data_IF_183191683364
#
_entry.id   IF_183191683364
#
_cell.length_a   1.000
_cell.length_b   1.000
_cell.length_c   1.000
_cell.angle_alpha   90.00
_cell.angle_beta   90.00
_cell.angle_gamma   90.00
#
_symmetry.space_group_name_H-M   'P 1'
#
loop_
_entity.id
_entity.type
_entity.pdbx_description
1 polymer ?
#
# COMPACT_ATOMS: atom_id res chain seq x y z
N UNK A 1 20.89 9.16 29.92
CA UNK A 1 20.51 10.29 30.05
C UNK A 1 20.91 11.16 28.69
N UNK A 2 19.59 10.90 27.37
CA UNK A 2 19.73 11.69 26.16
C UNK A 2 19.91 12.72 25.77
N UNK A 3 20.65 12.70 24.23
CA UNK A 3 21.94 13.41 23.45
C UNK A 3 20.95 14.63 23.37
N UNK A 4 22.28 15.07 23.34
CA UNK A 4 22.23 16.99 23.08
C UNK A 4 21.92 17.10 21.72
N UNK A 5 20.35 17.26 21.52
CA UNK A 5 20.08 18.35 19.90
C UNK A 5 20.81 19.33 19.81
N UNK A 6 21.61 19.70 19.10
CA UNK A 6 22.22 21.13 18.55
C UNK A 6 21.49 21.99 17.85
N UNK A 7 20.72 22.61 19.12
CA UNK A 7 20.27 24.22 18.53
C UNK A 7 21.04 24.52 17.80
N UNK A 8 20.08 24.97 17.16
CA UNK A 8 21.27 26.00 16.13
C UNK A 8 21.50 27.18 16.47
N UNK A 9 23.16 27.50 16.89
CA UNK A 9 23.77 28.48 17.40
C UNK A 9 23.67 29.69 15.84
N UNK A 10 22.95 30.47 15.96
CA UNK A 10 23.08 31.92 15.08
C UNK A 10 23.54 32.62 16.08
N UNK A 11 25.06 32.86 16.20
CA UNK A 11 24.99 34.15 17.21
C UNK A 11 25.28 35.14 16.36
N UNK A 12 24.78 35.84 16.85
CA UNK A 12 24.00 37.37 17.31
C UNK A 12 24.27 38.44 17.87
N UNK A 13 25.67 39.19 16.98
CA UNK A 13 26.32 40.53 18.51
C UNK A 13 25.57 41.64 17.87
N UNK A 14 24.86 42.04 18.86
CA UNK A 14 24.25 43.44 18.92
C UNK A 14 22.77 43.20 19.54
N UNK A 15 22.98 44.30 20.34
CA UNK A 15 21.37 44.58 21.55
C UNK A 15 20.45 43.85 21.88
N UNK A 16 20.20 43.60 23.13
CA UNK A 16 19.38 42.14 24.03
C UNK A 16 18.27 42.51 23.94
N UNK A 17 17.11 43.83 23.16
CA UNK A 17 16.12 43.66 23.41
C UNK A 17 15.33 43.31 22.20
N UNK A 18 16.24 43.43 20.60
CA UNK A 18 15.47 42.75 19.58
C UNK A 18 15.74 41.69 19.45
N UNK A 19 16.48 40.62 20.21
CA UNK A 19 16.68 39.37 20.23
C UNK A 19 15.61 38.55 20.54
N UNK A 20 14.93 39.03 21.82
CA UNK A 20 13.83 38.20 22.25
C UNK A 20 12.72 38.38 21.49
N UNK A 21 12.40 39.45 21.17
CA UNK A 21 11.00 40.26 20.18
C UNK A 21 11.59 39.09 18.80
N UNK A 22 12.69 39.35 17.92
CA UNK A 22 13.18 38.15 16.93
C UNK A 22 12.82 36.91 17.28
N UNK A 23 13.02 36.55 18.17
CA UNK A 23 12.71 34.75 18.90
C UNK A 23 11.49 34.32 18.99
N UNK A 24 10.82 35.45 19.55
CA UNK A 24 9.39 35.38 19.44
C UNK A 24 8.92 35.38 18.33
N UNK A 25 9.21 36.39 17.30
CA UNK A 25 8.64 35.98 15.47
C UNK A 25 8.59 35.00 15.49
N UNK A 26 10.06 34.68 15.23
CA UNK A 26 10.70 33.23 14.39
C UNK A 26 9.78 32.33 15.10
N UNK A 27 9.23 32.03 16.12
CA UNK A 27 8.67 30.89 16.75
C UNK A 27 7.39 31.03 16.40
N UNK A 28 6.94 32.09 16.67
CA UNK A 28 5.53 31.81 16.06
C UNK A 28 5.19 32.19 14.45
N UNK A 29 6.01 32.31 14.07
CA UNK A 29 5.78 31.79 12.70
C UNK A 29 6.18 30.37 12.12
N UNK A 30 6.96 29.69 12.78
CA UNK A 30 7.48 29.00 12.80
C UNK A 30 6.16 27.67 13.37
N UNK A 31 5.51 27.95 14.50
CA UNK A 31 4.40 27.27 14.50
C UNK A 31 3.17 27.82 13.93
N UNK A 32 3.10 28.95 13.20
CA UNK A 32 1.59 28.64 12.22
C UNK A 32 1.79 27.77 10.79
N UNK A 33 3.07 27.88 9.83
CA UNK A 33 3.39 27.19 9.32
C UNK A 33 3.49 25.29 9.57
N UNK A 34 3.73 25.25 10.26
CA UNK A 34 3.59 24.12 11.12
C UNK A 34 2.26 23.43 11.09
N UNK A 35 1.06 24.05 11.68
CA UNK A 35 -0.08 24.15 11.87
C UNK A 35 -1.21 24.19 10.37
N UNK A 36 -0.12 24.66 9.60
CA UNK A 36 -1.06 25.08 8.26
C UNK A 36 -0.27 23.74 7.38
N UNK A 37 1.19 23.34 7.43
CA UNK A 37 1.24 22.39 6.97
C UNK A 37 0.69 20.54 7.38
N UNK A 38 0.22 20.88 8.81
CA UNK A 38 0.08 19.48 9.44
C UNK A 38 -1.79 19.79 8.41
N UNK A 39 -2.50 20.98 8.84
CA UNK A 39 -3.89 21.36 7.98
C UNK A 39 -3.87 20.75 6.34
N UNK A 40 -2.90 20.75 5.45
CA UNK A 40 -2.77 20.60 4.18
C UNK A 40 -2.70 19.64 4.03
N UNK A 41 -1.61 18.58 4.84
CA UNK A 41 -1.98 17.04 5.14
C UNK A 41 -3.22 16.68 4.95
N UNK A 42 -3.59 16.95 6.02
CA UNK A 42 -5.38 16.38 6.78
C UNK A 42 -6.14 16.99 5.61
N UNK A 43 -5.80 17.79 4.62
CA UNK A 43 -6.99 18.26 3.63
C UNK A 43 -6.77 17.01 2.38
N UNK A 44 -5.77 16.62 2.06
CA UNK A 44 -4.86 15.90 0.77
C UNK A 44 -5.27 14.72 1.02
N UNK A 45 -5.24 13.97 3.13
CA UNK A 45 -5.54 12.48 2.52
C UNK A 45 -6.75 12.81 2.92
N UNK A 46 -7.57 13.74 2.92
CA UNK A 46 -9.46 13.51 2.99
C UNK A 46 -9.79 13.24 1.63
N UNK A 47 -9.70 14.58 0.95
CA UNK A 47 -9.47 14.06 -0.74
C UNK A 47 -9.22 12.89 -1.69
N UNK A 48 -7.97 12.62 -0.97
CA UNK A 48 -7.73 10.92 -1.23
C UNK A 48 -8.73 9.79 -1.08
N UNK A 49 -9.25 9.64 -0.03
CA UNK A 49 -9.99 8.93 0.60
C UNK A 49 -11.43 9.17 0.35
N UNK A 50 -11.81 9.86 -0.04
CA UNK A 50 -12.86 10.40 -1.32
C UNK A 50 -12.34 10.24 -2.55
N UNK A 51 -11.75 10.00 -3.07
CA UNK A 51 -11.26 9.50 -4.14
C UNK A 51 -11.37 8.00 -4.53
N UNK A 52 -10.96 7.88 -3.42
CA UNK A 52 -10.67 6.17 -3.93
C UNK A 52 -12.02 5.48 -2.99
N UNK A 53 -12.94 6.04 -2.50
CA UNK A 53 -14.17 5.59 -1.98
C UNK A 53 -14.95 5.83 -3.37
N UNK A 54 -15.11 7.32 -4.12
CA UNK A 54 -15.72 7.21 -5.48
C UNK A 54 -15.10 6.14 -6.41
N UNK A 55 -13.90 5.57 -6.53
CA UNK A 55 -13.06 4.69 -7.47
C UNK A 55 -13.47 3.12 -7.30
N UNK A 56 -13.96 3.10 -5.63
CA UNK A 56 -14.30 1.50 -5.56
C UNK A 56 -15.70 1.75 -6.01
N UNK A 57 -16.76 2.36 -5.71
CA UNK A 57 -18.19 2.56 -6.13
C UNK A 57 -18.40 2.17 -7.72
N UNK A 58 -17.40 2.59 -8.34
CA UNK A 58 -17.42 2.65 -9.61
C UNK A 58 -16.73 0.88 -10.09
N UNK A 59 -16.86 0.30 -9.78
CA UNK A 59 -15.72 -0.84 -9.54
C UNK A 59 -14.87 -0.82 -9.78
N UNK A 60 -13.98 0.29 -9.73
CA UNK A 60 -12.32 -0.24 -10.16
C UNK A 60 -11.77 -0.81 -9.37
N UNK A 61 -10.76 -1.44 -10.05
CA UNK A 61 -10.00 -2.46 -9.09
C UNK A 61 -8.54 -1.18 -8.74
N UNK A 62 -8.86 -1.45 -7.13
CA UNK A 62 -7.36 -0.31 -6.56
C UNK A 62 -6.39 -1.29 -5.98
N UNK A 63 -5.24 -0.76 -6.43
CA UNK A 63 -4.19 -1.65 -6.03
C UNK A 63 -2.84 -2.76 -6.85
N UNK A 64 -2.45 -3.37 -6.74
CA UNK A 64 -1.83 -4.52 -7.86
C UNK A 64 -3.18 -4.88 -8.42
N UNK A 65 -3.13 -5.50 -9.93
CA UNK A 65 -3.94 -6.58 -10.01
C UNK A 65 -3.85 -7.92 -9.60
N UNK A 66 -4.63 -8.53 -9.53
CA UNK A 66 -4.87 -10.01 -8.75
C UNK A 66 -3.96 -11.11 -9.62
N UNK A 67 -3.08 -11.77 -8.81
CA UNK A 67 -2.84 -12.64 -10.34
C UNK A 67 -3.70 -13.93 -11.17
N UNK A 68 -3.76 -13.34 -12.10
CA UNK A 68 -4.89 -13.87 -12.94
C UNK A 68 -4.79 -15.35 -13.05
N UNK A 69 -5.61 -16.29 -13.14
CA UNK A 69 -5.75 -17.35 -14.45
C UNK A 69 -5.44 -17.50 -15.14
N UNK A 70 -4.38 -17.84 -15.79
CA UNK A 70 -3.91 -17.79 -16.78
C UNK A 70 -4.49 -19.52 -17.60
N UNK A 71 -4.26 -19.73 -19.18
CA UNK A 71 -3.91 -20.67 -19.54
C UNK A 71 -3.06 -21.74 -19.27
N UNK A 72 -1.65 -21.16 -19.39
CA UNK A 72 -0.70 -21.79 -18.73
C UNK A 72 -0.75 -22.65 -17.15
N UNK A 73 -1.59 -21.35 -16.37
CA UNK A 73 -1.67 -22.23 -14.82
C UNK A 73 -2.52 -23.24 -15.23
N UNK A 74 -3.96 -23.35 -16.07
CA UNK A 74 -4.57 -24.58 -16.01
C UNK A 74 -3.93 -25.46 -16.17
N UNK A 75 -3.05 -25.58 -17.40
CA UNK A 75 -2.53 -26.56 -17.94
C UNK A 75 -1.51 -27.36 -16.66
N UNK A 76 -0.85 -26.48 -15.83
CA UNK A 76 -0.40 -26.37 -14.33
C UNK A 76 -0.85 -27.18 -13.71
N UNK A 77 -2.21 -26.83 -13.35
CA UNK A 77 -3.03 -27.61 -12.51
C UNK A 77 -3.75 -28.64 -13.02
N UNK A 78 -3.99 -29.16 -14.23
CA UNK A 78 -4.43 -30.47 -14.78
C UNK A 78 -2.90 -31.51 -14.86
N UNK A 79 -2.07 -31.03 -15.43
CA UNK A 79 -0.45 -32.23 -15.12
C UNK A 79 -0.66 -32.22 -13.47
N UNK A 80 -0.24 -31.38 -12.51
CA UNK A 80 -0.43 -31.25 -11.58
C UNK A 80 -1.43 -32.20 -10.44
N UNK A 81 -2.78 -31.94 -10.92
CA UNK A 81 -3.67 -32.86 -10.25
C UNK A 81 -3.87 -34.48 -10.75
N UNK A 82 -3.56 -34.61 -12.01
CA UNK A 82 -3.35 -36.03 -12.73
C UNK A 82 -2.20 -36.92 -12.55
N UNK A 83 -1.17 -36.19 -11.27
CA UNK A 83 -0.43 -36.76 -10.79
C UNK A 83 0.92 -36.81 -11.71
N UNK A 84 1.18 -36.46 -12.77
CA UNK A 84 1.93 -36.51 -13.73
C UNK A 84 3.36 -35.61 -13.43
N UNK A 85 3.14 -34.43 -12.99
CA UNK A 85 4.42 -33.62 -11.83
C UNK A 85 4.07 -32.97 -10.56
N UNK A 86 5.05 -33.60 -10.12
CA UNK A 86 4.74 -32.67 -8.73
C UNK A 86 4.46 -31.13 -8.64
N UNK A 87 3.86 -30.74 -7.50
CA UNK A 87 3.53 -28.88 -7.65
C UNK A 87 4.95 -28.49 -7.74
N UNK A 88 5.80 -29.08 -7.27
CA UNK A 88 7.62 -27.99 -7.76
C UNK A 88 7.77 -28.55 -9.38
N UNK A 89 7.48 -28.98 -9.61
CA UNK A 89 7.74 -29.51 -11.22
C UNK A 89 6.34 -28.52 -12.16
N UNK A 90 5.35 -28.51 -11.91
CA UNK A 90 4.23 -27.89 -12.29
C UNK A 90 4.85 -26.44 -12.28
N UNK A 91 5.52 -25.67 -11.11
CA UNK A 91 6.09 -24.28 -10.77
C UNK A 91 6.99 -24.16 -11.57
N UNK A 92 8.18 -24.98 -12.04
CA UNK A 92 9.04 -24.59 -12.68
C UNK A 92 8.76 -24.55 -14.24
N UNK A 93 8.37 -25.78 -14.43
CA UNK A 93 8.11 -26.06 -15.77
C UNK A 93 7.13 -25.03 -16.54
N UNK A 94 6.31 -24.43 -15.77
CA UNK A 94 5.61 -23.05 -16.08
C UNK A 94 5.68 -21.99 -15.71
N UNK A 95 6.71 -21.46 -14.79
CA UNK A 95 7.57 -20.11 -14.47
C UNK A 95 6.44 -19.64 -13.51
N UNK A 96 6.22 -20.08 -12.25
CA UNK A 96 4.89 -19.74 -11.71
C UNK A 96 5.98 -19.79 -10.25
N UNK A 97 5.75 -18.37 -9.53
CA UNK A 97 5.92 -18.54 -8.42
C UNK A 97 5.04 -19.25 -7.72
N UNK A 98 5.44 -20.01 -6.43
CA UNK A 98 4.95 -21.03 -5.19
C UNK A 98 3.89 -19.93 -4.49
N UNK A 99 3.96 -18.95 -4.45
CA UNK A 99 3.04 -18.26 -3.60
C UNK A 99 1.56 -17.87 -4.67
N UNK A 100 2.47 -17.46 -5.64
CA UNK A 100 0.93 -17.08 -7.27
C UNK A 100 0.51 -18.48 -7.32
N UNK A 101 1.36 -19.81 -7.31
CA UNK A 101 0.71 -21.35 -7.68
C UNK A 101 -0.32 -21.66 -6.40
N UNK A 102 -0.26 -21.55 -5.59
CA UNK A 102 -0.83 -21.62 -4.32
C UNK A 102 -2.47 -21.14 -3.86
N UNK A 103 -1.98 -19.78 -4.44
CA UNK A 103 -3.34 -18.57 -4.50
C UNK A 103 -4.09 -18.81 -5.55
N UNK A 104 -3.82 -19.61 -6.52
CA UNK A 104 -4.52 -19.45 -7.77
C UNK A 104 -5.48 -20.89 -7.69
N UNK A 105 -4.76 -21.84 -7.38
CA UNK A 105 -5.55 -23.15 -6.87
C UNK A 105 -6.56 -23.17 -5.92
N UNK A 106 -6.40 -22.61 -5.01
CA UNK A 106 -7.37 -22.19 -4.08
C UNK A 106 -8.65 -21.52 -5.15
N UNK A 107 -7.95 -20.41 -5.34
CA UNK A 107 -9.01 -19.66 -5.88
C UNK A 107 -9.58 -20.19 -7.70
N UNK A 108 -8.60 -21.51 -7.82
CA UNK A 108 -9.39 -22.37 -9.13
C UNK A 108 -10.60 -22.82 -8.46
N UNK A 109 -10.81 -23.29 -7.11
CA UNK A 109 -11.22 -24.51 -7.19
C UNK A 109 -12.51 -23.80 -6.36
N UNK A 110 -12.31 -22.97 -5.47
CA UNK A 110 -13.36 -22.30 -4.83
C UNK A 110 -14.28 -21.62 -6.12
N UNK A 111 -14.07 -21.63 -7.45
CA UNK A 111 -14.87 -21.09 -8.24
C UNK A 111 -15.19 -22.16 -8.97
N UNK A 112 -14.27 -23.29 -9.18
CA UNK A 112 -15.33 -24.70 -9.77
C UNK A 112 -16.71 -25.18 -8.23
N UNK A 113 -16.15 -24.62 -7.11
CA UNK A 113 -17.31 -25.31 -6.30
C UNK A 113 -18.73 -24.29 -6.11
N UNK A 114 -18.34 -22.90 -6.58
CA UNK A 114 -19.23 -21.51 -6.95
C UNK A 114 -20.22 -22.32 -8.19
N UNK A 115 -20.07 -22.59 -9.24
CA UNK A 115 -20.48 -22.73 -10.51
C UNK A 115 -21.49 -24.12 -10.04
N UNK A 116 -21.36 -24.92 -9.10
CA UNK A 116 -22.13 -26.19 -8.97
C UNK A 116 -23.00 -26.13 -8.08
N UNK A 117 -23.23 -25.02 -7.22
CA UNK A 117 -23.68 -24.46 -6.27
C UNK A 117 -24.93 -23.87 -6.70
N UNK A 118 -24.86 -22.76 -8.28
CA UNK A 118 -25.64 -22.25 -8.83
C UNK A 118 -26.49 -22.90 -9.81
N UNK A 119 -26.11 -24.18 -10.05
CA UNK A 119 -27.02 -24.88 -10.96
C UNK A 119 -27.80 -25.77 -10.77
N UNK A 120 -28.17 -25.76 -9.38
CA UNK A 120 -28.74 -26.97 -8.32
C UNK A 120 -29.88 -26.29 -7.87
N UNK A 121 -30.52 -25.09 -7.66
CA UNK A 121 -31.42 -24.28 -7.30
C UNK A 121 -32.74 -23.92 -8.50
#
# INVERSE_FOLDING_TARGET
QFIKEPFINVNYNGESTNDVIQQAVQKATLTILSAFAEKERNDIKQRQAEGIALAKKKGKHLGRPPVQITDQFIEAYREWQSGEITAVGAMRKYNIKRSSFYKLVKEYEARATTIYMDKND
#
